data_IF_562578868768
#
_entry.id   IF_562578868768
#
_cell.length_a   1.000
_cell.length_b   1.000
_cell.length_c   1.000
_cell.angle_alpha   90.00
_cell.angle_beta   90.00
_cell.angle_gamma   90.00
#
_symmetry.space_group_name_H-M   'P 1'
#
loop_
_entity.id
_entity.type
_entity.pdbx_description
1 polymer ?
#
# COMPACT_ATOMS: atom_id res chain seq x y z
N UNK A 1 -25.45 -23.04 -15.44
CA UNK A 1 -25.63 -21.96 -15.34
C UNK A 1 -24.97 -21.32 -14.56
N UNK A 2 -23.75 -21.25 -14.80
CA UNK A 2 -22.68 -20.58 -13.65
C UNK A 2 -22.68 -19.23 -13.09
N UNK A 3 -22.94 -19.09 -12.07
CA UNK A 3 -22.49 -17.54 -11.39
C UNK A 3 -21.45 -16.70 -11.52
N UNK A 4 -21.38 -16.45 -12.76
CA UNK A 4 -19.92 -15.40 -12.76
C UNK A 4 -20.48 -14.35 -11.64
N UNK A 5 -19.55 -14.76 -10.45
CA UNK A 5 -18.97 -13.75 -9.70
C UNK A 5 -18.74 -12.20 -10.09
N UNK A 6 -19.33 -11.38 -9.82
CA UNK A 6 -19.00 -10.06 -10.49
C UNK A 6 -17.35 -9.89 -9.40
N UNK A 7 -16.09 -10.50 -10.09
CA UNK A 7 -15.14 -9.73 -9.62
C UNK A 7 -15.08 -8.51 -9.44
N UNK A 8 -15.60 -8.15 -7.98
CA UNK A 8 -15.47 -6.88 -7.61
C UNK A 8 -14.10 -6.19 -8.53
N UNK A 9 -14.67 -5.09 -9.10
CA UNK A 9 -13.32 -4.21 -9.73
C UNK A 9 -12.65 -3.67 -8.55
N UNK A 10 -12.04 -4.16 -8.08
CA UNK A 10 -11.34 -3.17 -7.42
C UNK A 10 -10.33 -1.80 -8.10
N UNK A 11 -10.61 -1.00 -7.40
CA UNK A 11 -9.88 0.08 -8.18
C UNK A 11 -8.28 -0.06 -8.10
N UNK A 12 -7.49 -0.12 -9.44
CA UNK A 12 -6.17 0.09 -9.17
C UNK A 12 -5.53 0.49 -7.92
N UNK A 13 -4.45 0.17 -7.06
CA UNK A 13 -4.32 1.09 -6.17
C UNK A 13 -3.24 2.47 -7.01
N UNK A 14 -3.65 2.99 -6.42
CA UNK A 14 -3.46 4.80 -7.07
C UNK A 14 -2.45 5.62 -6.27
N UNK A 15 -1.31 6.03 -6.69
CA UNK A 15 -0.59 7.31 -5.28
C UNK A 15 -0.27 8.87 -6.01
N UNK A 16 -1.25 9.32 -5.63
CA UNK A 16 -0.49 10.65 -6.01
C UNK A 16 0.84 11.03 -5.58
N UNK A 17 1.73 11.35 -6.76
CA UNK A 17 3.37 11.90 -5.73
C UNK A 17 3.38 12.93 -7.09
N UNK A 18 4.17 13.98 -6.35
CA UNK A 18 4.79 15.39 -6.62
C UNK A 18 6.29 14.65 -7.11
N UNK A 19 6.37 14.75 -8.41
CA UNK A 19 7.59 14.36 -9.03
C UNK A 19 7.98 15.98 -9.61
N UNK A 20 8.78 16.31 -9.54
CA UNK A 20 9.75 17.75 -10.22
C UNK A 20 8.76 19.01 -10.09
N UNK A 21 7.73 18.91 -8.86
CA UNK A 21 6.57 20.00 -8.52
C UNK A 21 5.22 19.74 -9.29
N UNK A 22 5.07 18.55 -10.10
CA UNK A 22 3.77 18.68 -10.84
C UNK A 22 3.13 17.08 -9.75
N UNK A 23 2.19 17.27 -9.36
CA UNK A 23 1.36 16.38 -9.68
C UNK A 23 0.70 15.51 -9.98
N UNK A 24 1.11 14.31 -9.84
CA UNK A 24 0.44 13.02 -11.01
C UNK A 24 0.24 11.69 -10.27
N UNK A 25 -0.88 11.54 -10.65
CA UNK A 25 -1.24 10.22 -10.41
C UNK A 25 -0.74 8.87 -10.76
N UNK A 26 -0.28 8.94 -9.84
CA UNK A 26 0.73 7.06 -10.57
C UNK A 26 -0.06 5.79 -10.32
N UNK A 27 -0.16 4.75 -10.87
CA UNK A 27 -0.13 3.44 -10.48
C UNK A 27 0.78 2.87 -9.92
N UNK A 28 -0.39 1.53 -8.99
CA UNK A 28 0.91 0.96 -8.08
C UNK A 28 1.42 -0.14 -8.38
N UNK A 29 -0.05 -0.91 -9.43
CA UNK A 29 -0.10 -1.74 -9.93
C UNK A 29 -0.08 -1.92 -11.44
N UNK A 30 0.66 -3.09 -11.87
CA UNK A 30 0.83 -2.99 -13.36
C UNK A 30 -0.61 -3.26 -14.15
N UNK A 31 -1.32 -2.38 -15.07
CA UNK A 31 -2.02 -2.66 -15.26
C UNK A 31 -2.54 -3.76 -16.60
N UNK A 32 -1.60 -4.01 -16.95
CA UNK A 32 -1.35 -5.68 -18.36
C UNK A 32 -1.82 -6.63 -16.96
N UNK A 33 -1.28 -7.01 -16.08
CA UNK A 33 -1.29 -7.72 -14.91
C UNK A 33 -2.27 -8.06 -13.83
N UNK A 34 -3.50 -9.02 -14.03
CA UNK A 34 -4.41 -8.92 -12.79
C UNK A 34 -5.94 -8.39 -13.30
N UNK A 35 -6.82 -8.78 -12.01
CA UNK A 35 -8.18 -8.71 -12.48
C UNK A 35 -8.33 -7.23 -12.41
N UNK A 36 -7.39 -6.52 -12.70
CA UNK A 36 -7.44 -4.95 -12.70
C UNK A 36 -7.42 -4.26 -13.68
N UNK A 37 -7.54 -4.95 -15.09
CA UNK A 37 -6.90 -4.16 -15.94
C UNK A 37 -7.92 -3.30 -17.05
N UNK A 38 -9.11 -3.86 -16.63
CA UNK A 38 -10.44 -2.84 -16.97
C UNK A 38 -10.92 -1.78 -15.89
N UNK A 39 -9.82 -1.35 -15.39
CA UNK A 39 -10.22 -0.17 -14.19
C UNK A 39 -9.15 0.95 -14.40
N UNK A 40 -8.68 1.01 -15.26
CA UNK A 40 -7.68 2.20 -15.06
C UNK A 40 -8.23 3.68 -14.69
N UNK A 41 -7.61 4.66 -13.91
CA UNK A 41 -8.17 5.74 -13.74
C UNK A 41 -7.69 6.97 -15.11
N UNK A 42 -8.44 7.05 -15.29
CA UNK A 42 -8.23 8.40 -16.14
C UNK A 42 -7.44 9.02 -16.03
N UNK A 43 -6.17 9.34 -16.71
CA UNK A 43 -5.08 10.24 -16.57
C UNK A 43 -3.93 9.72 -15.53
N UNK A 44 -4.14 8.19 -15.06
CA UNK A 44 -3.03 7.56 -14.23
C UNK A 44 -1.50 7.03 -14.93
N UNK A 45 -1.05 7.51 -14.80
CA UNK A 45 0.29 6.72 -15.11
C UNK A 45 1.24 5.98 -14.87
N UNK A 46 1.35 4.75 -15.31
CA UNK A 46 2.53 3.55 -15.18
C UNK A 46 3.72 3.90 -15.26
N UNK A 47 4.58 3.96 -14.24
CA UNK A 47 5.77 4.29 -14.32
C UNK A 47 6.60 3.12 -13.28
N UNK A 48 7.76 2.48 -14.31
CA UNK A 48 8.28 1.11 -13.61
C UNK A 48 9.22 1.57 -12.58
N UNK A 49 9.63 2.57 -12.37
CA UNK A 49 10.48 2.62 -10.97
C UNK A 49 9.27 3.17 -10.01
N UNK A 50 7.85 3.46 -9.92
CA UNK A 50 7.03 3.81 -8.88
C UNK A 50 6.65 2.40 -8.59
N UNK A 51 6.53 1.72 -9.16
CA UNK A 51 5.62 -0.17 -9.17
C UNK A 51 6.78 -0.55 -8.47
N UNK A 52 8.37 -0.32 -9.19
CA UNK A 52 9.74 -1.29 -8.12
C UNK A 52 9.75 -0.75 -6.92
N UNK A 53 9.50 0.69 -6.45
CA UNK A 53 9.62 1.47 -5.49
C UNK A 53 8.49 0.49 -4.49
N UNK A 54 7.67 0.66 -5.00
CA UNK A 54 6.22 0.27 -4.21
C UNK A 54 6.46 -0.97 -3.80
N UNK A 55 6.89 -2.20 -4.78
CA UNK A 55 7.41 -3.57 -4.48
C UNK A 55 8.36 -3.71 -3.58
N UNK A 56 9.24 -3.18 -3.60
CA UNK A 56 10.23 -2.90 -2.53
C UNK A 56 9.94 -2.01 -0.96
N UNK A 57 9.22 -1.21 -1.23
CA UNK A 57 8.71 -0.94 -0.07
C UNK A 57 8.09 -1.59 0.79
N UNK A 58 7.05 -2.65 0.23
CA UNK A 58 6.16 -4.06 0.62
C UNK A 58 7.14 -4.55 1.21
N UNK A 59 8.21 -4.74 0.71
CA UNK A 59 9.16 -6.02 1.21
C UNK A 59 9.87 -5.44 2.13
N UNK A 60 9.75 -3.81 3.17
CA UNK A 60 10.45 -3.24 3.86
C UNK A 60 11.46 -2.63 3.86
N UNK A 61 11.39 -2.57 2.74
CA UNK A 61 12.81 -1.55 2.15
C UNK A 61 12.61 0.25 3.07
N UNK A 62 13.86 0.50 2.78
CA UNK A 62 13.69 2.04 3.38
C UNK A 62 13.98 2.98 2.42
N UNK A 63 13.42 4.23 2.77
CA UNK A 63 13.07 5.41 2.29
C UNK A 63 14.52 5.95 1.49
N UNK A 64 15.04 5.98 2.01
CA UNK A 64 16.75 6.37 1.95
C UNK A 64 17.07 5.72 0.68
N UNK A 65 17.26 4.03 0.85
CA UNK A 65 17.46 2.99 0.19
C UNK A 65 16.77 3.31 -1.29
N UNK A 66 15.46 3.50 -1.55
CA UNK A 66 14.49 3.57 -2.81
C UNK A 66 15.22 5.25 -3.01
N UNK A 67 15.53 5.79 -2.55
CA UNK A 67 15.10 7.61 -3.28
C UNK A 67 17.25 7.07 -4.08
N UNK A 68 17.93 6.62 -3.12
CA UNK A 68 19.54 6.25 -3.89
C UNK A 68 19.69 5.14 -5.05
N UNK A 69 18.72 4.24 -4.92
CA UNK A 69 18.89 3.28 -6.05
C UNK A 69 17.86 3.08 -7.31
N UNK A 70 17.00 3.81 -7.10
CA UNK A 70 16.03 4.18 -7.91
C UNK A 70 15.92 5.49 -8.40
N UNK A 71 16.52 6.40 -7.99
CA UNK A 71 16.91 7.56 -8.32
C UNK A 71 15.38 8.66 -7.98
N UNK A 72 14.44 8.01 -7.17
CA UNK A 72 13.39 8.89 -7.41
C UNK A 72 13.49 9.98 -6.29
N UNK A 73 13.21 10.90 -6.03
CA UNK A 73 13.06 11.89 -5.12
C UNK A 73 12.55 11.38 -3.24
N UNK A 74 13.60 11.89 -2.60
CA UNK A 74 13.05 11.61 -1.30
C UNK A 74 11.70 11.74 -0.87
N UNK A 75 10.58 13.05 -0.86
CA UNK A 75 9.58 12.77 -1.07
C UNK A 75 8.42 12.08 -1.59
N UNK A 76 8.74 11.51 -2.78
CA UNK A 76 8.36 10.63 -3.52
C UNK A 76 8.35 8.99 -2.90
N UNK A 77 9.78 8.84 -2.61
CA UNK A 77 10.30 7.60 -2.05
C UNK A 77 9.89 7.55 -0.38
N UNK A 78 9.61 8.87 0.28
CA UNK A 78 8.95 8.69 1.66
C UNK A 78 6.95 8.40 1.42
N UNK A 79 6.57 9.09 0.67
CA UNK A 79 5.25 8.64 0.49
C UNK A 79 4.92 7.28 -0.16
N UNK A 80 5.61 6.81 -0.89
CA UNK A 80 5.57 5.01 -1.04
C UNK A 80 5.87 4.36 -0.07
N UNK A 81 6.90 4.71 0.86
CA UNK A 81 6.94 3.93 1.94
C UNK A 81 5.84 3.98 2.96
N UNK A 82 5.43 4.98 3.34
CA UNK A 82 4.44 5.44 4.01
C UNK A 82 2.92 4.79 3.82
N UNK A 83 2.65 4.89 2.14
CA UNK A 83 1.38 4.05 1.66
C UNK A 83 1.75 2.32 1.85
N UNK A 84 3.09 2.11 2.08
CA UNK A 84 2.96 0.79 1.31
C UNK A 84 3.47 -0.17 2.63
N UNK A 85 3.71 0.37 4.04
CA UNK A 85 3.80 0.08 5.51
C UNK A 85 2.27 -0.43 5.87
N UNK A 86 1.77 -1.38 5.67
CA UNK A 86 0.44 -1.62 6.67
C UNK A 86 0.55 -1.22 8.14
N UNK A 87 -0.80 -0.10 7.84
CA UNK A 87 -0.27 0.05 9.51
C UNK A 87 -0.41 -0.84 10.82
N UNK A 88 0.87 0.07 11.50
CA UNK A 88 1.77 -0.87 12.57
C UNK A 88 0.05 -1.48 13.37
N UNK A 89 -0.27 -2.91 12.74
CA UNK A 89 -1.26 -3.28 13.85
C UNK A 89 -0.54 -3.16 15.13
N UNK A 90 -1.98 -2.86 16.40
CA UNK A 90 -1.45 -2.25 17.90
C UNK A 90 -0.60 -3.49 18.47
N UNK A 91 0.34 -2.65 18.66
CA UNK A 91 1.38 -3.41 19.41
C UNK A 91 1.32 -4.45 19.97
N UNK A 92 1.64 -5.60 18.98
CA UNK A 92 1.88 -7.43 19.59
C UNK A 92 2.57 -7.04 20.66
N UNK A 93 2.22 -6.75 22.24
CA UNK A 93 2.66 -6.84 24.00
C UNK A 93 3.16 -8.30 23.60
N UNK A 94 4.52 -8.66 24.14
CA UNK A 94 5.03 -10.13 24.05
C UNK A 94 3.69 -10.51 25.17
N UNK A 95 3.28 -11.85 25.19
CA UNK A 95 2.29 -12.26 25.66
C UNK A 95 2.99 -13.00 26.75
N UNK A 96 3.74 -12.41 27.51
CA UNK A 96 4.61 -12.89 28.91
C UNK A 96 4.81 -11.69 29.81
N UNK A 97 3.60 -10.93 29.34
CA UNK A 97 3.15 -9.94 30.35
C UNK A 97 1.89 -9.75 30.19
N UNK A 98 0.79 -10.63 30.62
CA UNK A 98 -0.30 -10.55 31.32
C UNK A 98 0.07 -10.19 32.63
N UNK A 99 0.09 -9.11 32.49
CA UNK A 99 -0.42 -7.98 34.19
C UNK A 99 -1.72 -8.09 34.03
N UNK A 100 -2.16 -8.65 34.74
CA UNK A 100 -3.97 -8.94 35.22
C UNK A 100 -4.45 -7.00 35.47
N UNK A 101 -5.41 -7.25 34.69
CA UNK A 101 -6.56 -6.22 34.44
C UNK A 101 -7.85 -6.94 34.25
N UNK A 102 -8.72 -7.07 35.44
CA UNK A 102 -9.82 -7.64 35.50
C UNK A 102 -10.97 -7.12 33.97
N UNK A 103 -10.99 -7.30 33.23
CA UNK A 103 -12.21 -7.53 32.55
C UNK A 103 -13.33 -7.95 33.28
N UNK A 104 -14.54 -7.07 33.89
CA UNK A 104 -15.54 -7.53 34.09
C UNK A 104 -16.90 -8.21 33.14
N UNK A 105 -16.76 -9.03 32.86
CA UNK A 105 -18.12 -9.49 31.56
C UNK A 105 -19.28 -9.19 32.17
N UNK A 106 -20.39 -8.41 31.44
CA UNK A 106 -21.33 -8.49 31.89
C UNK A 106 -22.55 -9.12 30.68
N UNK A 107 -22.58 -10.31 30.61
CA UNK A 107 -23.27 -10.60 30.04
C UNK A 107 -23.49 -12.70 30.31
N UNK A 108 -25.01 -12.84 31.63
CA UNK A 108 -24.84 -14.37 31.96
C UNK A 108 -25.77 -14.40 32.81
N UNK A 109 -26.76 -14.63 32.43
CA UNK A 109 -28.10 -14.35 33.74
C UNK A 109 -29.45 -15.22 32.52
#
# INVERSE_FOLDING_TARGET
MSRTSPQQQLPLPTLCLVVNGIPTTYLLEDPGTGPYAASLPDGAVYDLRIHAAWVLARQGHRTSWLATHLGLPRPVARAIVTTARPTPGPPRLPADRAFGLNYFSPWGG
#
